data_IF_793185323499
#
_entry.id   IF_793185323499
#
_cell.length_a   1.000
_cell.length_b   1.000
_cell.length_c   1.000
_cell.angle_alpha   90.00
_cell.angle_beta   90.00
_cell.angle_gamma   90.00
#
_symmetry.space_group_name_H-M   'P 1'
#
loop_
_entity.id
_entity.type
_entity.pdbx_description
1 polymer ?
#
# COMPACT_ATOMS: atom_id res chain seq x y z
N UNK A 1 13.19 15.46 -1.80
CA UNK A 1 11.96 15.40 -2.64
C UNK A 1 11.26 13.90 -0.97
N UNK A 2 10.03 14.43 -0.74
CA UNK A 2 9.25 13.63 0.00
C UNK A 2 9.12 12.26 -0.02
N UNK A 3 9.04 11.54 0.50
CA UNK A 3 9.29 10.28 0.32
C UNK A 3 8.25 9.37 -0.41
N UNK A 4 6.76 10.20 -0.31
CA UNK A 4 5.81 9.24 -0.79
C UNK A 4 5.81 10.11 -2.40
N UNK A 5 6.48 11.00 -2.78
CA UNK A 5 6.88 11.55 -4.15
C UNK A 5 7.99 10.45 -4.53
N UNK A 6 8.97 10.19 -4.16
CA UNK A 6 10.11 9.45 -4.41
C UNK A 6 9.50 7.91 -5.08
N UNK A 7 8.41 7.76 -3.82
CA UNK A 7 7.94 6.08 -3.79
C UNK A 7 7.18 5.91 -5.31
N UNK A 8 5.87 6.81 -5.73
CA UNK A 8 5.64 7.10 -6.79
C UNK A 8 6.65 7.21 -8.09
N UNK A 9 7.40 8.14 -8.04
CA UNK A 9 8.20 8.45 -9.40
C UNK A 9 9.13 6.82 -9.61
N UNK A 10 9.38 6.24 -8.56
CA UNK A 10 10.41 5.36 -8.78
C UNK A 10 9.28 3.57 -8.69
N UNK A 11 7.66 3.93 -9.19
CA UNK A 11 7.54 2.99 -8.99
C UNK A 11 7.18 2.40 -10.69
N UNK A 12 7.57 0.75 -10.68
CA UNK A 12 7.88 -0.03 -11.76
C UNK A 12 6.98 0.78 -13.20
N UNK A 13 5.73 0.46 -12.92
CA UNK A 13 5.03 1.41 -13.77
C UNK A 13 5.41 2.19 -14.67
N UNK A 14 5.51 3.51 -13.67
CA UNK A 14 6.16 4.93 -13.88
C UNK A 14 7.13 4.95 -14.93
N UNK A 15 8.02 3.81 -14.14
CA UNK A 15 9.64 3.82 -14.58
C UNK A 15 9.51 3.45 -16.35
N UNK A 16 8.31 2.40 -16.47
CA UNK A 16 8.36 1.73 -17.99
C UNK A 16 7.93 2.98 -18.77
N UNK A 17 6.96 3.86 -18.83
CA UNK A 17 6.36 5.03 -19.57
C UNK A 17 7.65 5.37 -19.86
N UNK A 18 8.12 5.79 -18.95
CA UNK A 18 9.26 7.23 -19.40
C UNK A 18 10.21 6.32 -19.75
N UNK A 19 10.63 5.23 -19.87
CA UNK A 19 11.43 4.38 -20.40
C UNK A 19 11.17 4.32 -21.89
N UNK A 20 9.89 4.20 -22.14
CA UNK A 20 9.13 3.62 -23.77
C UNK A 20 9.17 4.74 -24.33
N UNK A 21 9.09 6.24 -23.65
CA UNK A 21 8.73 7.88 -24.80
C UNK A 21 10.46 7.77 -24.44
N UNK A 22 11.24 7.51 -23.63
CA UNK A 22 12.81 7.85 -24.18
C UNK A 22 13.22 6.98 -25.00
N UNK A 23 13.16 6.29 -25.35
CA UNK A 23 13.22 5.15 -26.58
C UNK A 23 12.66 5.68 -27.72
N UNK A 24 11.17 5.53 -27.68
CA UNK A 24 10.73 6.11 -28.68
C UNK A 24 11.34 7.12 -29.89
N UNK A 25 11.27 8.56 -28.61
CA UNK A 25 11.91 10.02 -29.01
C UNK A 25 13.51 9.63 -28.94
N UNK A 26 14.68 9.11 -28.62
CA UNK A 26 15.74 8.81 -28.76
C UNK A 26 16.51 9.84 -27.65
N UNK A 27 15.88 10.05 -26.37
CA UNK A 27 16.24 11.21 -25.87
C UNK A 27 16.42 10.34 -24.36
N UNK A 28 17.20 11.00 -23.33
CA UNK A 28 17.15 10.67 -21.81
C UNK A 28 16.59 11.36 -21.06
N UNK A 29 15.23 10.93 -20.29
CA UNK A 29 13.72 11.45 -19.84
C UNK A 29 14.46 11.29 -17.88
N UNK A 30 15.56 10.91 -17.75
CA UNK A 30 16.06 10.90 -16.26
C UNK A 30 16.22 12.07 -15.59
N UNK A 31 16.66 12.77 -16.03
CA UNK A 31 17.32 14.59 -15.90
C UNK A 31 16.20 15.10 -15.95
N UNK A 32 14.91 15.04 -16.83
CA UNK A 32 13.68 16.36 -16.84
C UNK A 32 13.14 15.56 -15.93
N UNK A 33 12.65 14.66 -15.63
CA UNK A 33 11.70 14.02 -14.39
C UNK A 33 12.38 14.69 -13.04
N UNK A 34 13.72 14.34 -12.81
CA UNK A 34 14.19 14.69 -11.98
C UNK A 34 14.01 16.50 -11.58
N UNK A 35 14.80 17.52 -12.71
CA UNK A 35 14.46 19.21 -12.87
C UNK A 35 13.07 19.21 -12.35
N UNK A 36 11.63 18.81 -13.07
CA UNK A 36 10.51 18.86 -12.95
C UNK A 36 10.19 18.57 -11.59
N UNK A 37 10.51 17.33 -10.48
CA UNK A 37 10.35 16.91 -9.07
C UNK A 37 10.79 18.06 -8.36
N UNK A 38 11.83 18.75 -8.94
CA UNK A 38 12.26 20.06 -7.78
C UNK A 38 11.93 21.61 -8.21
N UNK A 39 11.16 21.28 -9.10
CA UNK A 39 10.25 22.40 -9.71
C UNK A 39 11.33 23.61 -10.31
N UNK A 40 12.43 22.57 -10.98
CA UNK A 40 13.19 23.97 -11.73
C UNK A 40 13.07 23.92 -13.12
N UNK A 41 11.94 23.33 -13.67
CA UNK A 41 11.52 23.09 -15.26
C UNK A 41 9.88 23.04 -14.72
N UNK A 42 9.04 23.89 -15.26
CA UNK A 42 7.47 23.46 -14.86
C UNK A 42 6.55 22.41 -16.50
N UNK A 43 5.79 21.89 -16.07
CA UNK A 43 5.34 21.35 -16.83
C UNK A 43 4.42 21.60 -18.51
N UNK A 44 4.32 23.11 -18.40
CA UNK A 44 4.36 23.92 -19.49
C UNK A 44 5.23 24.39 -20.52
N UNK A 45 6.70 24.46 -19.44
CA UNK A 45 8.25 24.54 -20.21
C UNK A 45 8.27 23.68 -20.93
N UNK A 46 8.17 22.47 -20.71
CA UNK A 46 8.40 20.89 -21.35
C UNK A 46 9.13 21.03 -22.27
N UNK A 47 8.64 21.52 -23.37
CA UNK A 47 8.74 21.70 -25.07
C UNK A 47 9.73 22.23 -24.95
N UNK A 48 9.81 23.68 -24.58
CA UNK A 48 10.80 24.51 -24.46
C UNK A 48 12.04 23.78 -24.00
N UNK A 49 12.08 23.15 -23.10
CA UNK A 49 13.58 22.55 -22.60
C UNK A 49 13.86 21.54 -23.22
N UNK A 50 12.89 20.81 -23.70
CA UNK A 50 13.43 19.57 -24.95
C UNK A 50 13.59 20.26 -26.51
N UNK A 51 13.51 21.09 -26.95
CA UNK A 51 13.87 21.54 -28.15
C UNK A 51 15.40 22.83 -27.24
N UNK A 52 15.81 22.75 -26.25
CA UNK A 52 16.94 23.61 -26.04
C UNK A 52 18.16 22.98 -25.64
N UNK A 53 17.35 21.77 -24.81
CA UNK A 53 18.48 20.67 -23.96
C UNK A 53 18.49 19.51 -24.58
N UNK A 54 17.55 18.98 -25.39
CA UNK A 54 17.42 17.62 -25.93
C UNK A 54 17.68 17.80 -27.72
N UNK A 55 17.37 18.82 -28.27
CA UNK A 55 18.08 18.99 -29.33
C UNK A 55 16.87 18.41 -30.39
N UNK A 56 15.27 18.42 -29.88
CA UNK A 56 14.61 18.09 -30.62
C UNK A 56 13.61 19.01 -31.35
N UNK A 57 12.65 18.86 -32.45
CA UNK A 57 12.38 19.69 -33.75
C UNK A 57 10.88 19.95 -32.45
N UNK A 58 10.89 21.15 -32.75
CA UNK A 58 9.57 22.11 -31.82
C UNK A 58 8.26 21.04 -31.95
N UNK A 59 7.76 20.36 -33.02
CA UNK A 59 6.66 19.45 -33.02
C UNK A 59 6.69 17.94 -32.44
N UNK A 60 7.98 17.60 -32.45
CA UNK A 60 8.22 16.14 -31.51
C UNK A 60 8.70 16.85 -30.12
N UNK A 61 9.02 17.72 -30.09
CA UNK A 61 8.94 18.37 -28.30
C UNK A 61 7.13 18.75 -27.82
N UNK A 62 6.78 19.13 -28.35
CA UNK A 62 5.25 19.29 -27.91
C UNK A 62 4.49 18.54 -27.92
N UNK A 63 4.81 16.97 -28.88
CA UNK A 63 4.22 15.79 -28.72
C UNK A 63 4.85 15.18 -27.47
N UNK A 64 5.92 14.72 -26.94
CA UNK A 64 6.93 14.36 -26.22
C UNK A 64 6.35 15.23 -24.83
N UNK A 65 6.02 16.15 -24.58
CA UNK A 65 5.68 17.31 -23.57
C UNK A 65 4.11 16.43 -23.28
N UNK A 66 3.67 16.49 -24.21
CA UNK A 66 1.86 16.31 -23.92
C UNK A 66 2.27 14.49 -23.88
N UNK A 67 2.51 14.05 -24.34
CA UNK A 67 2.58 12.22 -23.86
C UNK A 67 2.89 12.44 -22.28
N UNK A 68 4.09 13.04 -22.39
CA UNK A 68 4.99 12.84 -20.64
C UNK A 68 4.36 13.39 -19.61
N UNK A 69 3.19 14.95 -19.48
CA UNK A 69 2.38 15.34 -19.05
C UNK A 69 1.11 14.81 -18.71
N UNK A 70 0.61 14.03 -20.14
CA UNK A 70 -0.61 13.42 -19.65
C UNK A 70 -0.60 11.73 -19.18
N UNK A 71 0.75 10.57 -19.61
CA UNK A 71 0.84 9.75 -19.17
C UNK A 71 1.93 9.24 -18.17
N UNK A 72 2.48 10.29 -17.38
CA UNK A 72 3.59 10.44 -16.52
C UNK A 72 3.05 11.23 -15.22
N UNK A 73 3.02 12.39 -15.62
CA UNK A 73 2.91 13.65 -14.51
C UNK A 73 1.39 13.85 -13.99
N UNK A 74 1.05 13.72 -14.75
CA UNK A 74 -0.57 14.06 -14.65
C UNK A 74 -1.73 12.91 -13.62
N UNK A 75 -0.89 11.68 -13.73
CA UNK A 75 -0.95 10.15 -13.20
C UNK A 75 -0.94 10.87 -11.70
N UNK A 76 0.45 11.20 -11.48
CA UNK A 76 0.97 10.97 -10.29
C UNK A 76 1.00 11.96 -9.18
N UNK A 77 0.75 12.75 -9.90
CA UNK A 77 0.31 14.58 -9.49
C UNK A 77 -1.02 13.89 -8.55
N UNK A 78 -1.81 13.63 -9.41
CA UNK A 78 -3.85 13.54 -8.79
C UNK A 78 -3.05 11.82 -8.16
N UNK A 79 -2.52 11.41 -7.80
CA UNK A 79 -2.32 10.39 -6.79
C UNK A 79 -1.96 10.92 -6.06
N UNK A 80 -0.70 12.09 -5.81
CA UNK A 80 -0.41 12.79 -4.80
C UNK A 80 -1.35 13.55 -4.21
N UNK A 81 -1.89 14.29 -4.98
CA UNK A 81 -3.58 14.77 -4.28
C UNK A 81 -4.26 14.63 -3.45
N UNK A 82 -4.55 13.18 -4.07
CA UNK A 82 -5.63 12.27 -3.68
C UNK A 82 -5.13 12.08 -2.34
N UNK A 83 -3.57 11.21 -2.47
CA UNK A 83 -2.58 11.02 -0.77
C UNK A 83 -2.80 11.78 0.19
N UNK A 84 -3.22 13.37 -0.24
CA UNK A 84 -2.82 14.24 0.94
C UNK A 84 -3.64 14.03 1.76
N UNK A 85 -3.01 14.79 3.08
CA UNK A 85 -4.32 14.45 4.11
C UNK A 85 -5.59 15.01 4.30
N UNK A 86 -5.46 16.06 3.64
CA UNK A 86 -6.71 16.30 3.27
C UNK A 86 -7.54 15.63 2.85
N UNK A 87 -9.12 15.37 3.45
CA UNK A 87 -10.64 14.77 2.64
C UNK A 87 -10.71 15.47 1.37
N UNK A 88 -11.17 15.09 0.41
CA UNK A 88 -12.22 15.36 -0.73
C UNK A 88 -13.30 14.93 -1.03
N UNK A 89 -14.46 15.22 -1.30
CA UNK A 89 -15.61 14.53 -2.07
C UNK A 89 -15.42 13.67 -2.51
N UNK A 90 -14.05 13.14 -3.44
CA UNK A 90 -14.03 12.49 -4.31
C UNK A 90 -12.98 11.19 -4.03
N UNK A 91 -12.56 10.83 -2.90
CA UNK A 91 -11.74 10.44 -1.95
C UNK A 91 -12.69 9.04 -2.06
N UNK A 92 -13.73 9.13 -2.05
CA UNK A 92 -14.78 7.37 -1.76
C UNK A 92 -14.77 6.89 -3.49
N UNK A 93 -14.69 7.47 -4.22
CA UNK A 93 -14.96 7.43 -5.78
C UNK A 93 -13.41 6.65 -6.20
N UNK A 94 -12.41 7.40 -5.96
CA UNK A 94 -10.75 6.63 -5.91
C UNK A 94 -10.83 5.77 -5.34
N UNK A 95 -11.22 5.66 -4.29
CA UNK A 95 -10.78 4.41 -3.50
C UNK A 95 -11.95 2.98 -4.02
N UNK A 96 -12.84 3.17 -4.30
CA UNK A 96 -13.67 1.97 -5.26
C UNK A 96 -12.98 1.83 -6.12
N UNK A 97 -12.58 2.96 -7.08
CA UNK A 97 -11.76 2.79 -8.37
C UNK A 97 -10.93 2.28 -8.04
N UNK A 98 -9.80 2.41 -7.47
CA UNK A 98 -8.70 1.58 -6.91
C UNK A 98 -8.71 -0.14 -7.04
N UNK A 99 -10.13 -0.39 -5.85
CA UNK A 99 -10.37 -1.74 -5.61
C UNK A 99 -10.93 -2.36 -6.65
N UNK A 100 -11.90 -1.75 -7.62
CA UNK A 100 -12.42 -2.36 -9.04
C UNK A 100 -11.51 -2.21 -9.79
N UNK A 101 -9.95 -1.72 -9.99
CA UNK A 101 -9.45 -1.80 -11.40
C UNK A 101 -7.96 -2.19 -10.96
N UNK A 102 -7.25 -1.41 -10.06
CA UNK A 102 -5.98 -0.68 -10.05
C UNK A 102 -5.50 -1.51 -8.49
N UNK A 103 -5.77 -2.50 -7.35
CA UNK A 103 -5.67 -2.65 -6.68
C UNK A 103 -4.48 -3.88 -6.71
N UNK A 104 -4.14 -4.19 -7.75
CA UNK A 104 -2.70 -4.84 -7.93
C UNK A 104 -1.53 -4.19 -7.69
N UNK A 105 -1.96 -3.03 -8.62
CA UNK A 105 -0.96 -1.80 -8.14
C UNK A 105 -0.07 -1.26 -6.75
N UNK A 106 -1.80 -1.13 -5.72
CA UNK A 106 -1.62 -1.24 -4.25
C UNK A 106 -0.78 -1.99 -3.65
N UNK A 107 -1.57 -3.06 -3.89
CA UNK A 107 -0.91 -4.96 -2.82
C UNK A 107 0.28 -4.79 -2.92
N UNK A 108 1.29 -4.03 -4.82
CA UNK A 108 2.68 -4.31 -4.82
C UNK A 108 3.51 -2.80 -4.25
N UNK A 109 2.38 -1.85 -4.03
CA UNK A 109 3.33 -0.40 -3.71
C UNK A 109 4.07 -0.54 -2.67
N UNK A 110 5.18 0.91 -3.30
CA UNK A 110 5.89 1.12 -1.94
C UNK A 110 4.91 1.48 -0.28
N UNK A 111 5.73 0.65 0.59
CA UNK A 111 4.81 1.09 1.95
C UNK A 111 4.38 2.50 2.85
N UNK A 112 4.77 3.58 2.33
CA UNK A 112 4.97 4.40 2.39
C UNK A 112 3.14 4.98 1.61
N UNK A 113 3.56 4.49 0.32
CA UNK A 113 2.00 4.68 -0.43
C UNK A 113 0.77 3.95 0.61
N UNK A 114 1.21 2.83 0.35
CA UNK A 114 -0.08 1.44 1.43
C UNK A 114 -0.07 2.35 2.33
N UNK A 115 0.68 2.69 3.49
CA UNK A 115 0.38 3.83 4.58
C UNK A 115 -0.58 5.06 3.84
N UNK A 116 -0.02 5.69 3.30
CA UNK A 116 -1.49 6.77 2.73
C UNK A 116 -2.60 6.24 2.15
N UNK A 117 -3.12 5.30 1.41
CA UNK A 117 -3.85 4.75 1.10
C UNK A 117 -4.98 4.49 2.53
N UNK A 118 -4.35 3.59 3.15
CA UNK A 118 -4.74 3.05 4.46
C UNK A 118 -5.42 3.97 5.56
N UNK A 119 -5.06 5.09 5.05
CA UNK A 119 -5.40 6.15 6.03
C UNK A 119 -6.48 6.92 5.55
N UNK A 120 -6.73 6.91 4.03
CA UNK A 120 -7.70 6.98 3.38
C UNK A 120 -9.35 6.19 3.62
N UNK A 121 -9.00 5.10 3.42
CA UNK A 121 -10.01 4.20 3.67
C UNK A 121 -10.04 4.08 5.28
N UNK A 122 -9.37 4.26 6.09
CA UNK A 122 -9.58 4.53 7.41
C UNK A 122 -10.89 5.46 7.73
N UNK A 123 -10.44 6.84 7.49
CA UNK A 123 -10.93 7.92 6.84
C UNK A 123 -12.61 7.53 6.73
N UNK A 124 -12.71 6.61 5.82
CA UNK A 124 -13.95 6.70 4.94
C UNK A 124 -14.75 5.67 6.05
N UNK A 125 -13.98 4.44 6.58
CA UNK A 125 -14.39 3.69 7.46
C UNK A 125 -15.10 4.18 8.94
N UNK A 126 -14.23 5.85 9.30
CA UNK A 126 -15.12 6.27 10.12
C UNK A 126 -16.08 6.72 10.08
N UNK A 127 -16.27 7.23 8.70
CA UNK A 127 -17.59 8.19 8.19
C UNK A 127 -18.48 7.40 8.20
N UNK A 128 -18.72 6.43 7.42
CA UNK A 128 -19.85 5.05 7.16
C UNK A 128 -19.34 3.63 7.36
N UNK A 129 -19.20 3.23 8.37
CA UNK A 129 -18.39 1.97 8.34
C UNK A 129 -19.20 0.87 7.94
N UNK A 130 -20.05 0.55 7.91
CA UNK A 130 -20.90 -0.68 6.90
C UNK A 130 -21.27 -0.14 5.41
N UNK A 131 -21.07 1.10 5.16
CA UNK A 131 -21.28 1.25 3.97
C UNK A 131 -20.29 1.65 3.07
N UNK A 132 -19.46 1.97 3.49
CA UNK A 132 -17.99 1.81 2.98
C UNK A 132 -17.14 0.15 3.16
N UNK A 133 -17.36 -0.68 4.03
CA UNK A 133 -17.02 -1.91 4.04
C UNK A 133 -17.69 -2.78 2.36
N UNK A 134 -18.74 -2.65 2.54
CA UNK A 134 -19.91 -3.04 1.69
C UNK A 134 -19.34 -2.75 0.38
N UNK A 135 -19.14 -1.42 0.09
CA UNK A 135 -18.65 -1.01 -1.10
C UNK A 135 -17.51 -1.40 -1.64
N UNK A 136 -16.38 -1.25 -0.72
CA UNK A 136 -15.19 -1.90 -1.00
C UNK A 136 -15.14 -3.06 -1.08
N UNK A 137 -15.53 -3.88 -0.32
CA UNK A 137 -15.88 -5.64 -0.75
C UNK A 137 -16.53 -5.89 -2.09
N UNK A 138 -17.65 -5.51 -2.41
CA UNK A 138 -18.57 -5.64 -3.83
C UNK A 138 -17.11 -4.61 -4.86
N UNK A 139 -16.07 -3.56 -4.53
CA UNK A 139 -15.59 -3.76 -5.80
C UNK A 139 -14.24 -4.50 -5.96
N UNK A 140 -14.31 -5.57 -4.48
CA UNK A 140 -13.13 -6.60 -4.51
C UNK A 140 -13.71 -7.92 -5.48
N UNK A 141 -14.92 -7.81 -5.24
CA UNK A 141 -15.59 -9.23 -5.68
C UNK A 141 -15.90 -8.79 -7.33
N UNK A 142 -15.83 -8.08 -7.43
CA UNK A 142 -16.25 -7.40 -9.23
C UNK A 142 -14.89 -7.32 -9.95
N UNK A 143 -13.88 -6.99 -9.24
CA UNK A 143 -12.17 -6.52 -9.91
C UNK A 143 -11.56 -7.90 -10.67
N UNK A 144 -11.19 -7.73 -11.81
CA UNK A 144 -11.03 -8.10 -13.63
C UNK A 144 -9.80 -8.72 -13.68
N UNK A 145 -8.79 -7.62 -12.79
CA UNK A 145 -7.36 -7.73 -12.61
C UNK A 145 -7.12 -8.98 -12.57
N UNK A 146 -5.87 -9.52 -13.31
CA UNK A 146 -5.45 -11.20 -13.20
C UNK A 146 -4.01 -11.01 -12.62
N UNK A 147 -4.14 -11.84 -11.71
CA UNK A 147 -3.58 -11.87 -10.33
C UNK A 147 -2.41 -13.54 -11.81
N UNK A 148 -2.84 -13.99 -11.78
CA UNK A 148 -2.54 -15.34 -12.58
C UNK A 148 -2.47 -15.78 -13.97
N UNK A 149 -1.67 -15.63 -14.99
CA UNK A 149 -1.99 -16.38 -16.48
C UNK A 149 -2.60 -17.31 -16.42
N UNK A 150 -2.69 -18.15 -15.43
CA UNK A 150 -3.28 -19.87 -15.69
C UNK A 150 -4.75 -19.48 -15.13
N UNK A 151 -5.65 -20.53 -15.79
CA UNK A 151 -7.30 -20.61 -15.29
C UNK A 151 -6.76 -21.42 -14.11
N UNK A 152 -7.94 -21.15 -12.97
CA UNK A 152 -8.25 -21.52 -11.32
C UNK A 152 -9.64 -22.52 -11.84
N UNK A 153 -9.81 -23.32 -10.87
CA UNK A 153 -10.90 -24.40 -10.85
C UNK A 153 -11.61 -23.78 -9.92
N UNK A 154 -12.84 -23.52 -10.00
CA UNK A 154 -13.48 -23.06 -8.82
C UNK A 154 -15.31 -23.39 -9.10
N UNK A 155 -15.74 -24.43 -8.15
CA UNK A 155 -17.12 -25.45 -8.72
C UNK A 155 -16.77 -26.20 -9.95
N UNK A 156 -15.67 -27.05 -9.82
CA UNK A 156 -15.82 -27.36 -11.31
C UNK A 156 -15.23 -27.04 -12.39
N UNK A 157 -15.49 -25.54 -12.56
CA UNK A 157 -15.14 -24.54 -13.93
C UNK A 157 -13.92 -24.39 -13.61
N UNK A 158 -13.44 -24.22 -15.09
CA UNK A 158 -11.71 -23.51 -15.50
C UNK A 158 -12.21 -22.30 -15.87
N UNK A 159 -11.68 -20.90 -14.47
CA UNK A 159 -11.41 -20.02 -14.85
C UNK A 159 -10.97 -18.96 -14.91
N UNK A 160 -10.86 -17.58 -15.20
CA UNK A 160 -9.41 -17.21 -15.16
C UNK A 160 -8.99 -16.88 -13.52
N UNK A 161 -7.41 -16.56 -13.65
CA UNK A 161 -6.81 -16.19 -12.69
C UNK A 161 -6.74 -14.96 -11.92
N UNK A 162 -8.25 -14.24 -12.15
CA UNK A 162 -8.18 -13.11 -11.88
C UNK A 162 -8.57 -12.61 -10.14
N UNK A 163 -8.92 -11.29 -9.56
CA UNK A 163 -8.69 -11.07 -8.17
C UNK A 163 -10.53 -11.53 -7.46
N UNK A 164 -11.41 -11.51 -8.55
CA UNK A 164 -12.51 -11.71 -8.09
C UNK A 164 -12.81 -13.76 -8.21
N UNK A 165 -12.15 -14.04 -9.08
CA UNK A 165 -11.98 -15.38 -9.23
C UNK A 165 -11.25 -16.09 -8.09
N UNK A 166 -10.26 -15.51 -7.78
CA UNK A 166 -9.45 -16.26 -6.55
C UNK A 166 -10.23 -15.92 -4.96
N UNK A 167 -10.94 -14.75 -5.14
CA UNK A 167 -11.84 -14.37 -3.86
C UNK A 167 -13.11 -15.45 -3.58
N UNK A 168 -13.58 -15.83 -4.64
CA UNK A 168 -14.54 -16.84 -5.16
C UNK A 168 -14.46 -18.39 -4.45
N UNK A 169 -12.99 -18.66 -4.78
CA UNK A 169 -12.47 -19.96 -5.47
C UNK A 169 -11.90 -20.27 -3.72
N UNK A 170 -11.14 -19.38 -3.36
CA UNK A 170 -10.82 -18.80 -1.50
C UNK A 170 -12.42 -19.34 -0.59
N UNK A 171 -13.09 -18.46 -0.53
CA UNK A 171 -14.22 -18.51 -0.46
C UNK A 171 -15.05 -19.86 -0.45
N UNK A 172 -14.88 -20.25 -1.39
CA UNK A 172 -15.46 -21.74 -1.67
C UNK A 172 -14.73 -22.65 -0.70
N UNK A 173 -13.93 -22.51 -0.85
CA UNK A 173 -12.93 -23.65 -0.22
C UNK A 173 -13.03 -23.87 1.23
N UNK A 174 -12.82 -22.30 2.12
CA UNK A 174 -12.55 -22.32 3.38
C UNK A 174 -14.00 -21.81 3.99
N UNK A 175 -15.05 -21.55 2.94
CA UNK A 175 -16.63 -21.15 3.80
C UNK A 175 -16.35 -19.46 3.78
N UNK A 176 -17.24 -19.25 4.25
CA UNK A 176 -18.19 -17.78 4.28
C UNK A 176 -17.63 -17.24 5.80
N UNK A 177 -17.29 -18.06 6.98
CA UNK A 177 -17.44 -17.57 8.36
C UNK A 177 -16.04 -17.39 8.65
N UNK A 178 -15.56 -16.38 9.27
CA UNK A 178 -14.54 -16.00 9.78
C UNK A 178 -13.33 -16.48 9.76
N UNK A 179 -12.73 -16.67 8.44
CA UNK A 179 -11.21 -17.28 7.84
C UNK A 179 -10.31 -16.46 8.55
N UNK A 180 -9.30 -17.33 9.43
CA UNK A 180 -7.74 -16.35 9.90
C UNK A 180 -7.09 -16.23 9.05
N UNK A 181 -5.75 -15.66 9.67
CA UNK A 181 -4.45 -16.32 8.91
C UNK A 181 -3.60 -17.45 9.08
N UNK A 182 -5.00 -18.42 9.24
CA UNK A 182 -4.26 -19.79 9.28
C UNK A 182 -4.97 -20.78 8.28
N UNK A 183 -6.32 -19.93 8.09
CA UNK A 183 -7.13 -20.56 6.63
C UNK A 183 -6.63 -20.17 5.46
N UNK A 184 -5.89 -18.52 5.51
CA UNK A 184 -4.85 -18.26 4.52
C UNK A 184 -3.82 -19.09 4.11
N UNK A 185 -2.90 -19.08 4.92
CA UNK A 185 -1.94 -20.09 5.04
C UNK A 185 -1.97 -21.36 4.43
N UNK A 186 -2.98 -22.05 4.89
CA UNK A 186 -3.38 -23.42 4.61
C UNK A 186 -3.78 -23.18 3.21
N UNK A 187 -4.84 -22.54 2.67
CA UNK A 187 -4.84 -22.61 1.08
C UNK A 187 -3.67 -22.24 0.13
N UNK A 188 -3.11 -21.21 0.85
CA UNK A 188 -1.37 -21.21 -0.24
C UNK A 188 -0.72 -21.96 -0.39
N UNK A 189 -0.57 -23.02 0.72
CA UNK A 189 -0.06 -23.96 0.87
C UNK A 189 -0.34 -25.65 0.21
N UNK A 190 -1.82 -25.80 0.37
CA UNK A 190 -2.60 -27.18 0.02
C UNK A 190 -3.76 -26.91 -0.77
N UNK A 191 -4.03 -25.99 -1.70
CA UNK A 191 -4.94 -26.21 -2.21
C UNK A 191 -4.44 -26.37 -3.59
N UNK A 192 -5.28 -27.14 -4.34
CA UNK A 192 -4.98 -28.04 -5.67
C UNK A 192 -4.81 -26.66 -7.16
N UNK A 193 -5.16 -25.25 -6.55
CA UNK A 193 -5.08 -23.74 -7.35
C UNK A 193 -3.67 -23.01 -7.25
N UNK A 194 -3.39 -23.60 -5.69
CA UNK A 194 -1.83 -22.50 -5.71
C UNK A 194 -0.72 -23.45 -5.87
N UNK A 195 -0.92 -24.90 -6.23
CA UNK A 195 0.32 -26.22 -6.25
C UNK A 195 0.96 -25.34 -6.97
N UNK A 196 0.67 -24.50 -8.34
CA UNK A 196 1.39 -24.08 -9.64
C UNK A 196 2.04 -22.92 -9.60
N UNK A 197 1.50 -22.06 -8.30
CA UNK A 197 1.84 -20.51 -8.05
C UNK A 197 3.37 -20.32 -7.99
N UNK A 198 3.89 -19.43 -8.24
CA UNK A 198 5.57 -18.81 -8.46
C UNK A 198 5.01 -17.56 -6.82
N UNK A 199 6.55 -17.88 -6.24
CA UNK A 199 6.40 -17.24 -4.98
C UNK A 199 5.78 -15.82 -4.83
N UNK A 200 6.03 -14.89 -6.27
CA UNK A 200 5.55 -13.48 -6.09
C UNK A 200 4.05 -13.70 -6.19
N UNK A 201 3.42 -14.78 -7.13
CA UNK A 201 1.83 -14.89 -7.21
C UNK A 201 1.39 -15.82 -6.14
N UNK A 202 2.15 -16.13 -5.10
CA UNK A 202 1.66 -16.42 -3.87
C UNK A 202 1.34 -15.13 -2.82
N UNK A 203 2.49 -14.35 -2.74
CA UNK A 203 2.22 -13.08 -2.34
C UNK A 203 2.03 -12.18 -2.51
N UNK A 204 1.54 -11.90 -3.74
CA UNK A 204 0.34 -10.91 -4.14
C UNK A 204 -1.16 -11.12 -3.48
N UNK A 205 -1.19 -12.92 -3.95
CA UNK A 205 -2.35 -13.69 -3.50
C UNK A 205 -2.73 -13.57 -1.92
N UNK A 206 -1.55 -13.92 -0.88
CA UNK A 206 -2.02 -13.62 0.25
C UNK A 206 -2.20 -11.85 0.56
N UNK A 207 -1.42 -10.93 -0.09
CA UNK A 207 -1.80 -9.46 0.29
C UNK A 207 -3.18 -9.61 -0.11
N UNK A 208 -3.97 -10.04 -0.78
CA UNK A 208 -5.18 -9.80 -1.70
C UNK A 208 -5.73 -10.55 -0.29
N UNK A 209 -5.66 -11.98 0.00
CA UNK A 209 -6.69 -12.27 0.92
C UNK A 209 -6.68 -11.87 2.37
N UNK A 210 -5.44 -11.19 2.38
CA UNK A 210 -5.19 -10.72 3.90
C UNK A 210 -6.18 -9.18 3.99
N UNK A 211 -6.16 -8.38 2.32
CA UNK A 211 -6.88 -7.01 2.68
C UNK A 211 -8.72 -7.87 2.47
N UNK A 212 -8.94 -8.36 1.77
CA UNK A 212 -10.23 -8.98 1.85
C UNK A 212 -10.63 -9.32 2.79
N UNK A 213 -9.99 -10.54 3.97
CA UNK A 213 -10.16 -10.76 5.12
C UNK A 213 -10.35 -9.31 6.21
N UNK A 214 -9.43 -8.24 5.72
CA UNK A 214 -9.40 -7.02 6.99
C UNK A 214 -10.40 -6.20 6.76
N UNK A 215 -10.87 -6.28 5.04
CA UNK A 215 -12.05 -4.83 4.71
C UNK A 215 -13.44 -6.05 5.41
N UNK A 216 -13.50 -7.63 5.19
CA UNK A 216 -14.71 -8.04 5.52
C UNK A 216 -15.15 -8.47 7.34
N UNK A 217 -14.22 -8.13 8.05
CA UNK A 217 -13.97 -8.60 9.10
C UNK A 217 -14.03 -7.50 9.96
N UNK A 218 -13.47 -6.62 9.44
CA UNK A 218 -13.09 -4.82 9.85
C UNK A 218 -14.46 -4.64 10.96
N UNK A 219 -14.39 -4.19 12.32
CA UNK A 219 -12.99 -4.44 13.36
C UNK A 219 -12.88 -5.39 14.11
N UNK A 220 -13.47 -6.64 13.50
CA UNK A 220 -13.30 -8.09 14.57
C UNK A 220 -11.73 -8.37 13.68
N UNK A 221 -10.77 -7.99 12.86
CA UNK A 221 -9.80 -8.58 12.12
C UNK A 221 -9.03 -7.62 12.96
N UNK A 222 -9.08 -7.12 13.68
CA UNK A 222 -7.68 -5.72 14.53
C UNK A 222 -7.44 -6.57 15.39
N UNK A 223 -6.20 -7.26 15.44
CA UNK A 223 -5.78 -7.91 16.97
C UNK A 223 -5.46 -7.33 18.28
N UNK A 224 -6.12 -6.44 18.38
CA UNK A 224 -6.05 -5.82 19.83
C UNK A 224 -6.71 -4.36 19.66
N UNK A 225 -6.73 -3.63 20.60
CA UNK A 225 -7.53 -2.27 21.15
C UNK A 225 -6.94 -1.31 20.84
N UNK A 226 -5.51 -1.55 20.42
CA UNK A 226 -4.35 -0.47 20.14
C UNK A 226 -3.73 -0.64 18.15
N UNK A 227 -4.68 -2.08 18.36
CA UNK A 227 -3.73 -2.29 16.21
C UNK A 227 -2.96 -1.44 15.82
N UNK A 228 -1.65 -1.37 16.72
CA UNK A 228 -0.12 -1.31 15.98
C UNK A 228 0.04 -2.20 15.08
N UNK A 229 0.50 -2.05 13.58
CA UNK A 229 0.82 -2.76 13.11
C UNK A 229 0.15 -3.92 11.74
N UNK A 230 -1.56 -3.36 12.33
CA UNK A 230 -2.67 -3.60 11.58
C UNK A 230 -3.10 -2.50 10.52
N UNK A 231 -3.44 -3.23 9.49
CA UNK A 231 -3.45 -2.32 8.35
C UNK A 231 -5.01 -2.88 7.07
N UNK A 232 -5.83 -2.12 6.79
CA UNK A 232 -6.75 -2.92 5.89
C UNK A 232 -5.78 -3.73 4.24
N UNK A 233 -4.65 -2.55 3.95
CA UNK A 233 -3.94 -3.51 2.99
C UNK A 233 -2.72 -3.64 3.81
N UNK A 234 -2.00 -4.65 3.92
CA UNK A 234 -1.22 -5.09 4.96
C UNK A 234 -0.02 -4.59 3.95
N UNK A 235 1.06 -4.51 4.68
CA UNK A 235 2.72 -3.37 4.64
C UNK A 235 3.93 -4.95 4.48
N UNK A 236 3.94 -5.62 3.35
CA UNK A 236 4.87 -6.32 3.35
C UNK A 236 5.80 -6.45 4.23
N UNK A 237 6.06 -7.70 4.60
CA UNK A 237 6.92 -8.05 5.65
C UNK A 237 8.50 -8.06 4.98
N UNK A 238 8.78 -6.98 5.83
CA UNK A 238 10.54 -6.59 5.41
C UNK A 238 11.10 -8.24 6.01
N UNK A 239 11.59 -9.11 5.45
CA UNK A 239 12.29 -10.14 6.35
C UNK A 239 13.82 -9.32 6.47
N UNK A 240 13.53 -8.80 8.15
CA UNK A 240 14.81 -7.98 8.61
C UNK A 240 15.74 -9.53 8.59
N UNK A 241 16.86 -8.92 7.92
CA UNK A 241 18.02 -10.39 7.87
C UNK A 241 18.27 -10.88 9.11
N UNK A 242 17.81 -9.97 10.32
CA UNK A 242 18.54 -10.21 11.83
C UNK A 242 17.25 -10.40 12.53
N UNK A 243 16.87 -11.84 12.44
CA UNK A 243 16.40 -12.51 13.78
C UNK A 243 16.84 -13.63 13.96
N UNK A 244 17.85 -13.99 14.16
CA UNK A 244 18.56 -15.16 14.96
C UNK A 244 17.48 -15.90 15.62
N UNK A 245 17.08 -16.83 15.65
CA UNK A 245 16.52 -17.36 16.92
C UNK A 245 16.68 -17.76 17.97
N UNK A 246 16.19 -17.21 18.89
CA UNK A 246 16.84 -16.89 20.67
C UNK A 246 16.51 -18.43 20.87
N UNK A 247 17.47 -19.31 20.78
CA UNK A 247 17.09 -20.87 21.66
C UNK A 247 17.27 -20.72 22.96
N UNK A 248 16.63 -20.52 23.95
CA UNK A 248 16.54 -20.49 25.43
C UNK A 248 18.09 -21.09 25.84
N UNK A 249 18.70 -20.25 26.69
CA UNK A 249 18.95 -20.98 27.93
C UNK A 249 20.34 -21.96 27.97
N UNK A 250 21.74 -21.40 28.69
CA UNK A 250 22.27 -22.10 30.19
C UNK A 250 23.30 -21.44 29.98
N UNK A 251 23.77 -20.64 30.76
CA UNK A 251 25.58 -19.66 30.79
C UNK A 251 25.99 -21.39 31.96
N UNK A 252 27.38 -20.50 32.60
CA UNK A 252 27.92 -19.39 32.59
C UNK A 252 29.14 -19.75 32.90
N UNK A 253 29.79 -18.40 31.86
CA UNK A 253 31.35 -17.38 32.41
C UNK A 253 32.40 -18.41 31.81
N UNK A 254 33.64 -17.20 31.28
CA UNK A 254 34.35 -17.29 31.58
C UNK A 254 35.53 -16.32 31.12
N UNK A 255 36.24 -15.30 31.72
CA UNK A 255 36.74 -13.65 31.23
C UNK A 255 37.72 -14.13 30.11
N UNK A 256 38.08 -13.11 28.91
CA UNK A 256 38.80 -12.06 29.45
C UNK A 256 39.35 -10.70 28.46
N UNK A 257 39.16 -9.64 28.39
CA UNK A 257 39.57 -8.65 28.18
C UNK A 257 40.22 -8.37 26.64
N UNK A 258 40.14 -7.48 25.87
CA UNK A 258 40.92 -6.28 25.09
C UNK A 258 40.30 -5.19 24.24
N UNK A 259 40.52 -4.05 24.33
CA UNK A 259 39.73 -3.17 23.75
C UNK A 259 40.56 -2.88 22.87
N UNK A 260 39.87 -2.78 21.43
CA UNK A 260 40.21 -1.66 20.62
C UNK A 260 38.76 -0.72 20.12
N UNK A 261 38.81 0.59 20.21
CA UNK A 261 38.02 1.34 19.80
C UNK A 261 38.30 1.91 18.09
N UNK A 262 37.20 1.78 17.77
CA UNK A 262 36.93 2.26 16.18
C UNK A 262 35.85 3.26 16.40
N UNK A 263 35.43 4.09 15.44
CA UNK A 263 34.36 5.61 16.00
C UNK A 263 33.36 5.08 15.38
N UNK A 264 32.06 5.18 15.24
CA UNK A 264 31.02 4.86 15.09
C UNK A 264 30.77 5.42 13.42
N UNK A 265 30.77 5.35 12.30
CA UNK A 265 30.22 6.03 11.53
C UNK A 265 28.46 5.52 11.52
N UNK A 266 27.84 6.48 11.65
CA UNK A 266 26.45 6.99 11.73
C UNK A 266 25.98 7.36 10.79
N UNK A 267 25.56 6.52 9.85
CA UNK A 267 24.80 6.76 8.90
C UNK A 267 22.77 5.09 8.92
N UNK A 268 22.17 6.24 10.27
CA UNK A 268 21.03 5.81 10.40
C UNK A 268 20.01 6.35 9.35
N UNK A 269 19.80 5.59 8.16
CA UNK A 269 18.79 6.70 7.57
C UNK A 269 17.25 6.07 7.72
N UNK A 270 17.14 6.13 9.07
CA UNK A 270 16.12 6.06 9.54
C UNK A 270 14.51 7.04 9.52
N UNK A 271 14.42 7.36 8.56
CA UNK A 271 12.86 8.04 8.22
C UNK A 271 12.02 8.36 9.34
N UNK A 272 12.07 9.25 10.28
CA UNK A 272 11.01 9.23 10.75
C UNK A 272 9.68 9.45 10.57
N UNK A 273 8.87 8.91 10.62
CA UNK A 273 7.11 9.27 10.36
C UNK A 273 6.79 10.85 10.77
N UNK A 274 6.71 11.39 10.44
CA UNK A 274 5.88 12.94 10.76
C UNK A 274 4.81 12.66 11.96
N UNK A 275 5.32 12.47 13.12
CA UNK A 275 4.43 11.93 14.57
C UNK A 275 2.65 12.64 14.41
N UNK A 276 2.49 13.59 13.59
CA UNK A 276 1.17 14.31 12.98
C UNK A 276 0.28 12.73 12.49
N UNK A 277 1.66 12.04 11.27
CA UNK A 277 0.54 11.38 10.52
C UNK A 277 0.24 10.22 11.35
N UNK A 278 0.87 9.53 11.84
CA UNK A 278 0.28 8.19 12.80
C UNK A 278 -0.32 8.64 13.70
N UNK A 279 -0.06 9.56 14.31
CA UNK A 279 -1.43 10.10 15.54
C UNK A 279 -2.74 9.94 14.71
N UNK A 280 -2.46 10.86 13.59
CA UNK A 280 -4.18 10.89 12.89
C UNK A 280 -4.98 9.32 12.69
N UNK A 281 -3.56 8.62 12.32
CA UNK A 281 -3.99 7.32 11.79
C UNK A 281 -4.95 6.46 13.54
N UNK A 282 -4.16 6.34 14.34
CA UNK A 282 -4.37 6.39 15.68
C UNK A 282 -5.67 6.74 16.25
N UNK A 283 -5.87 8.10 15.90
CA UNK A 283 -7.09 8.67 16.38
C UNK A 283 -8.27 8.03 15.43
N UNK A 284 -8.19 7.66 14.44
CA UNK A 284 -9.45 7.59 13.52
C UNK A 284 -9.93 5.95 14.00
N UNK A 285 -8.57 5.00 14.39
CA UNK A 285 -8.80 3.68 15.00
C UNK A 285 -9.48 3.53 16.28
N UNK A 286 -8.81 4.69 16.96
CA UNK A 286 -9.68 4.72 18.53
C UNK A 286 -11.08 4.93 18.38
N UNK A 287 -11.50 5.96 17.66
CA UNK A 287 -12.77 6.63 16.99
C UNK A 287 -13.71 5.45 16.50
N UNK A 288 -12.77 4.44 15.95
CA UNK A 288 -14.22 3.56 15.50
C UNK A 288 -14.23 2.33 16.48
N UNK A 289 -12.89 2.11 17.15
CA UNK A 289 -13.39 1.52 18.18
C UNK A 289 -14.16 1.75 19.47
N UNK A 290 -14.29 3.00 19.40
CA UNK A 290 -15.33 3.48 20.76
C UNK A 290 -17.15 3.67 19.93
N UNK A 291 -17.28 3.57 18.54
CA UNK A 291 -18.07 2.93 17.86
C UNK A 291 -19.12 1.94 18.66
N UNK A 292 -18.14 1.10 18.23
CA UNK A 292 -18.40 -0.73 18.50
C UNK A 292 -18.89 -0.70 20.21
N UNK A 293 -17.57 -0.31 21.12
CA UNK A 293 -18.13 -0.60 22.32
C UNK A 293 -19.26 0.00 22.91
N UNK A 294 -19.41 1.26 22.75
CA UNK A 294 -20.35 2.10 22.76
C UNK A 294 -19.68 3.11 24.34
N UNK A 295 -20.09 4.31 24.19
CA UNK A 295 -19.44 5.40 25.36
C UNK A 295 -19.34 5.18 26.70
N UNK A 296 -21.26 4.31 26.89
CA UNK A 296 -20.85 4.29 28.52
C UNK A 296 -20.21 3.00 29.08
N UNK A 297 -19.39 2.38 28.10
CA UNK A 297 -18.29 1.24 28.56
C UNK A 297 -17.57 1.55 29.33
N UNK A 298 -16.73 0.84 30.11
CA UNK A 298 -15.54 0.84 30.49
C UNK A 298 -14.19 1.06 29.13
N UNK A 299 -14.51 0.57 28.49
CA UNK A 299 -13.81 -0.12 27.27
C UNK A 299 -13.51 1.26 25.98
N UNK A 300 -15.08 1.59 26.40
CA UNK A 300 -15.56 3.29 25.60
C UNK A 300 -14.81 4.65 26.29
N UNK A 301 -14.78 3.86 27.68
CA UNK A 301 -14.33 5.55 28.48
C UNK A 301 -12.72 5.46 28.35
N UNK A 302 -11.97 4.33 28.47
CA UNK A 302 -10.44 4.29 28.23
C UNK A 302 -10.19 4.81 26.90
N UNK A 303 -10.72 4.18 25.81
CA UNK A 303 -10.51 4.84 24.62
C UNK A 303 -11.04 6.10 24.32
N UNK A 304 -12.21 6.54 24.85
CA UNK A 304 -12.55 8.51 24.87
C UNK A 304 -10.93 8.94 25.50
N UNK A 305 -10.80 9.20 26.82
CA UNK A 305 -9.36 9.09 27.23
C UNK A 305 -8.56 9.61 25.91
N UNK A 306 -8.16 7.90 25.79
CA UNK A 306 -7.29 7.90 24.76
C UNK A 306 -7.06 8.50 23.14
N UNK A 307 -8.23 8.86 22.94
CA UNK A 307 -8.28 9.94 21.88
C UNK A 307 -8.35 11.13 22.74
N UNK A 308 -8.47 11.86 23.55
CA UNK A 308 -8.14 12.65 24.14
C UNK A 308 -6.80 12.93 24.31
N UNK A 309 -6.27 12.25 24.94
CA UNK A 309 -4.54 12.66 25.21
C UNK A 309 -3.93 13.05 23.83
N UNK A 310 -4.38 11.41 22.81
CA UNK A 310 -3.87 11.71 21.44
C UNK A 310 -4.41 13.46 20.34
N UNK A 311 -5.58 14.14 20.92
CA UNK A 311 -5.99 15.51 19.89
C UNK A 311 -4.99 16.64 20.80
N UNK A 312 -5.15 16.23 22.12
CA UNK A 312 -4.20 17.81 22.88
C UNK A 312 -3.09 17.09 23.47
N UNK A 313 -2.28 16.52 23.23
CA UNK A 313 -0.74 16.05 22.80
C UNK A 313 0.06 16.57 24.20
N UNK A 314 -0.65 15.58 24.95
CA UNK A 314 0.18 15.13 26.21
C UNK A 314 1.26 14.45 26.46
#
# INVERSE_FOLDING_TARGET
MPSIIAAEFNRPSNYKIVTDLAKEYGVNLDIVILLVAINRVSLDELSEYFVDNLGLDKVRADELADKLRENFFLPILNKLAFLSPNPSPEDHTIIKDIFSKQLLNELTADPVLINALNRKIFMWLSEDLDGAKRQIENAMLNNQETITPGKITVNNEKVPGTISNWLRCFMSEQGAVNFDSLSISEFLSSSRNTANLTAEEKKILSALLNTYRNIKFFPDSMPSDDGSDWAIIPLPIVESADTTPSQLSSQPKEERLSEEEVPPQASSGAVAPTLDADRINKINQLKLLLKRYGEDSIEGQAIGEEIAKLEHGQ
#
